data_IF_638311214866
#
_entry.id   IF_638311214866
#
_cell.length_a   1.000
_cell.length_b   1.000
_cell.length_c   1.000
_cell.angle_alpha   90.00
_cell.angle_beta   90.00
_cell.angle_gamma   90.00
#
_symmetry.space_group_name_H-M   'P 1'
#
loop_
_entity.id
_entity.type
_entity.pdbx_description
1 polymer ?
#
# COMPACT_ATOMS: atom_id res chain seq x y z
N UNK A 1 6.93 23.00 10.54
CA UNK A 1 5.66 22.70 11.97
C UNK A 1 5.26 21.22 11.68
N UNK A 2 5.03 20.52 13.07
CA UNK A 2 4.81 19.22 12.67
C UNK A 2 2.94 19.53 12.73
N UNK A 3 2.08 18.49 12.23
CA UNK A 3 0.73 18.37 12.10
C UNK A 3 0.33 17.58 12.67
N UNK A 4 0.30 16.98 14.05
CA UNK A 4 -0.26 16.13 14.52
C UNK A 4 -1.52 15.29 14.03
N UNK A 5 -2.87 16.48 15.11
CA UNK A 5 -4.01 16.19 14.35
C UNK A 5 -4.49 16.02 13.15
N UNK A 6 -3.63 16.77 12.02
CA UNK A 6 -4.17 16.36 10.44
C UNK A 6 -3.86 15.02 10.27
N UNK A 7 -2.38 14.74 10.80
CA UNK A 7 -1.99 13.13 10.21
C UNK A 7 -3.13 12.65 10.81
N UNK A 8 -3.15 12.52 11.96
CA UNK A 8 -3.97 11.17 12.86
C UNK A 8 -5.43 11.06 11.84
N UNK A 9 -5.92 12.12 11.35
CA UNK A 9 -7.05 12.05 10.90
C UNK A 9 -6.64 11.78 9.27
N UNK A 10 -5.98 12.00 8.55
CA UNK A 10 -5.32 11.22 7.02
C UNK A 10 -5.10 9.90 7.46
N UNK A 11 -4.51 8.99 8.39
CA UNK A 11 -4.08 7.75 8.61
C UNK A 11 -5.18 7.23 9.13
N UNK A 12 -6.10 7.53 10.01
CA UNK A 12 -7.15 7.51 10.43
C UNK A 12 -8.57 7.02 9.17
N UNK A 13 -8.69 7.96 8.29
CA UNK A 13 -9.51 8.01 7.10
C UNK A 13 -8.74 6.93 6.11
N UNK A 14 -8.02 7.00 6.29
CA UNK A 14 -7.05 5.68 5.08
C UNK A 14 -7.48 4.72 5.44
N UNK A 15 -7.28 4.33 6.87
CA UNK A 15 -7.33 2.80 7.39
C UNK A 15 -9.05 2.43 7.26
N UNK A 16 -9.85 3.24 7.62
CA UNK A 16 -11.37 2.88 7.50
C UNK A 16 -11.19 2.69 6.32
N UNK A 17 -11.32 3.46 4.87
CA UNK A 17 -11.06 3.16 4.00
C UNK A 17 -10.78 2.03 3.40
N UNK A 18 -9.16 1.20 3.67
CA UNK A 18 -9.24 -0.04 3.81
C UNK A 18 -9.49 -0.95 4.13
N UNK A 19 -10.03 -1.16 5.16
CA UNK A 19 -11.01 -1.97 6.26
C UNK A 19 -12.39 -2.16 5.27
N UNK A 20 -12.77 -0.84 4.46
CA UNK A 20 -13.93 -1.60 3.99
C UNK A 20 -13.36 -2.14 2.85
N UNK A 21 -12.50 -1.82 1.96
CA UNK A 21 -12.05 -2.62 1.11
C UNK A 21 -11.45 -4.14 0.88
N UNK A 22 -10.94 -4.28 2.54
CA UNK A 22 -10.80 -5.84 2.52
C UNK A 22 -12.01 -6.54 3.03
N UNK A 23 -13.14 -6.00 3.39
CA UNK A 23 -14.34 -6.85 3.79
C UNK A 23 -14.93 -6.81 2.32
N UNK A 24 -14.92 -6.20 1.18
CA UNK A 24 -15.01 -6.28 -0.21
C UNK A 24 -14.56 -7.15 -1.10
N UNK A 25 -12.99 -7.40 -0.44
CA UNK A 25 -12.10 -8.51 -0.96
C UNK A 25 -11.92 -9.71 -0.51
N UNK A 26 -12.84 -9.89 0.26
CA UNK A 26 -13.07 -11.12 1.42
C UNK A 26 -12.07 -11.53 1.89
N UNK A 27 -10.67 -10.48 2.41
CA UNK A 27 -10.09 -10.36 3.77
C UNK A 27 -10.45 -9.40 5.36
N UNK A 28 -11.41 -9.32 4.94
CA UNK A 28 -11.93 -8.25 6.30
C UNK A 28 -11.26 -8.43 7.77
N UNK A 29 -11.13 -9.44 7.91
CA UNK A 29 -10.66 -10.14 9.56
C UNK A 29 -9.11 -8.99 9.36
N UNK A 30 -8.03 -9.74 8.30
CA UNK A 30 -7.21 -9.06 7.85
C UNK A 30 -6.87 -7.79 7.80
N UNK A 31 -8.07 -7.55 7.19
CA UNK A 31 -8.28 -5.54 7.26
C UNK A 31 -8.24 -4.71 8.94
N UNK A 32 -8.58 -5.35 9.55
CA UNK A 32 -9.02 -5.39 10.74
C UNK A 32 -7.59 -4.53 11.67
N UNK A 33 -6.60 -4.80 10.99
CA UNK A 33 -4.70 -5.12 11.83
C UNK A 33 -4.55 -4.41 10.52
N UNK A 34 -5.04 -3.85 9.50
CA UNK A 34 -4.30 -3.25 8.55
C UNK A 34 -3.57 -1.66 9.20
N UNK A 35 -2.34 -1.42 8.75
CA UNK A 35 -1.22 -0.12 9.31
C UNK A 35 -1.56 0.32 11.23
N UNK A 36 -2.42 -0.56 11.61
CA UNK A 36 -1.70 -0.55 12.89
C UNK A 36 -0.42 0.40 13.56
N UNK A 37 0.53 -0.51 12.83
CA UNK A 37 2.22 0.54 13.70
C UNK A 37 2.12 1.92 12.99
N UNK A 38 1.45 2.84 12.14
CA UNK A 38 0.92 4.15 12.25
C UNK A 38 0.74 4.57 13.04
N UNK A 39 0.05 4.37 14.16
CA UNK A 39 -0.17 4.76 15.43
C UNK A 39 1.12 4.55 16.44
N UNK A 40 1.59 3.44 16.03
CA UNK A 40 3.18 3.53 17.42
C UNK A 40 3.69 5.08 16.88
N UNK A 41 4.60 5.16 17.90
CA UNK A 41 5.33 6.54 18.50
C UNK A 41 6.72 6.89 17.30
N UNK A 42 6.91 5.71 16.97
CA UNK A 42 8.35 5.82 15.69
C UNK A 42 7.56 6.24 14.00
N UNK A 43 6.35 6.17 13.84
CA UNK A 43 5.84 6.30 12.72
C UNK A 43 4.91 7.18 13.21
N UNK A 44 4.11 7.38 14.08
CA UNK A 44 3.27 8.63 14.11
C UNK A 44 3.61 10.15 14.54
N UNK A 45 4.84 10.00 15.05
CA UNK A 45 5.51 11.44 15.36
C UNK A 45 6.12 11.80 13.92
N UNK A 46 7.08 11.08 12.97
CA UNK A 46 7.73 11.18 11.72
C UNK A 46 6.41 11.47 11.23
N UNK A 47 5.68 10.64 10.71
CA UNK A 47 4.63 10.68 9.73
C UNK A 47 4.09 12.77 10.12
N UNK A 48 3.60 12.94 11.73
CA UNK A 48 3.31 14.32 11.88
C UNK A 48 4.14 15.34 11.37
N UNK A 49 5.46 15.15 11.62
CA UNK A 49 6.89 15.84 11.14
C UNK A 49 6.89 16.34 9.88
N UNK A 50 6.71 15.42 8.84
CA UNK A 50 6.63 15.28 7.23
C UNK A 50 5.33 15.54 6.94
N UNK A 51 4.44 15.88 7.52
CA UNK A 51 3.01 15.83 6.90
C UNK A 51 2.48 16.92 5.80
N UNK A 52 2.37 16.22 5.01
CA UNK A 52 2.27 17.83 3.53
C UNK A 52 0.65 17.77 2.82
N UNK A 53 -0.17 16.86 3.39
CA UNK A 53 -1.39 16.14 2.98
C UNK A 53 -1.97 15.89 1.76
N UNK A 54 -0.76 16.05 0.76
CA UNK A 54 -0.82 15.40 -0.65
C UNK A 54 -0.43 14.59 -1.27
N UNK A 55 0.39 14.14 -0.44
CA UNK A 55 1.31 12.96 -0.64
C UNK A 55 2.15 12.08 0.89
N UNK A 56 2.74 11.26 0.63
CA UNK A 56 3.09 10.20 1.90
C UNK A 56 4.36 11.06 2.51
N UNK A 57 4.13 10.86 3.86
CA UNK A 57 5.02 11.88 4.53
C UNK A 57 6.40 11.26 4.31
N UNK A 58 6.68 9.84 4.07
CA UNK A 58 7.85 8.83 4.04
C UNK A 58 8.47 9.92 2.51
N UNK A 59 7.83 10.17 1.65
CA UNK A 59 8.61 11.44 0.38
C UNK A 59 9.22 12.12 0.96
N UNK A 60 8.48 12.46 1.97
CA UNK A 60 9.41 14.33 2.33
C UNK A 60 10.56 13.72 3.30
N UNK A 61 10.62 12.72 4.03
CA UNK A 61 11.73 12.06 5.14
C UNK A 61 12.64 11.62 4.38
N UNK A 62 12.83 11.34 2.61
CA UNK A 62 13.41 10.25 2.35
C UNK A 62 14.29 11.74 1.54
N UNK A 63 13.56 12.79 1.15
CA UNK A 63 14.34 14.04 0.24
C UNK A 63 14.99 15.23 1.62
N UNK A 64 14.28 15.21 2.65
CA UNK A 64 15.57 15.43 3.61
C UNK A 64 16.27 14.73 4.11
N UNK A 65 16.14 13.05 4.83
CA UNK A 65 17.28 12.00 5.10
C UNK A 65 18.38 11.63 4.08
N UNK A 66 18.05 11.33 3.19
CA UNK A 66 18.32 10.36 2.00
C UNK A 66 17.33 8.99 2.32
N UNK A 67 16.46 8.89 3.29
CA UNK A 67 15.85 7.60 3.75
C UNK A 67 14.71 7.90 4.40
N UNK A 68 13.54 6.97 4.56
CA UNK A 68 12.84 7.26 5.92
C UNK A 68 13.09 6.20 6.69
N UNK A 69 13.29 6.48 8.06
CA UNK A 69 13.15 5.07 9.10
C UNK A 69 11.83 4.90 9.42
N UNK A 70 10.60 5.62 9.29
CA UNK A 70 9.13 5.58 9.59
C UNK A 70 9.08 4.41 8.65
N UNK A 71 9.32 4.84 7.43
CA UNK A 71 8.61 3.53 6.22
C UNK A 71 9.72 2.67 6.86
N UNK A 72 11.28 2.27 6.97
CA UNK A 72 11.72 0.74 7.12
C UNK A 72 11.32 0.12 8.23
N UNK A 73 10.62 0.91 9.54
CA UNK A 73 9.89 0.18 10.38
C UNK A 73 8.46 -0.38 9.90
N UNK A 74 7.62 0.06 9.18
CA UNK A 74 6.52 0.46 8.43
C UNK A 74 6.32 -0.88 7.88
N UNK A 75 7.44 -1.10 6.89
CA UNK A 75 7.43 -2.42 5.83
C UNK A 75 7.71 -3.13 6.25
N UNK A 76 8.82 -3.19 7.63
CA UNK A 76 8.65 -4.92 8.30
C UNK A 76 7.81 -5.42 8.93
N UNK A 77 6.53 -4.19 9.41
CA UNK A 77 5.77 -4.65 10.11
C UNK A 77 4.73 -5.14 9.46
N UNK A 78 4.63 -4.79 7.78
CA UNK A 78 3.17 -4.69 7.14
C UNK A 78 3.30 -5.77 6.02
N UNK A 79 2.63 -6.87 5.97
CA UNK A 79 3.32 -7.74 5.26
C UNK A 79 2.70 -7.54 3.67
N UNK A 80 1.61 -6.66 3.72
CA UNK A 80 1.07 -6.23 2.39
C UNK A 80 1.74 -5.28 1.63
N UNK A 81 3.19 -4.64 2.03
CA UNK A 81 4.19 -4.27 0.66
C UNK A 81 5.03 -5.42 0.75
N UNK A 82 5.38 -5.17 -0.61
CA UNK A 82 5.92 -5.90 -1.55
C UNK A 82 7.20 -6.05 -0.62
N UNK A 83 8.14 -4.88 -0.22
CA UNK A 83 9.29 -4.79 0.16
C UNK A 83 9.68 -6.13 1.62
N UNK A 84 8.68 -6.10 2.15
CA UNK A 84 8.47 -7.18 3.49
C UNK A 84 9.04 -8.72 2.72
N UNK A 85 8.41 -9.05 1.53
CA UNK A 85 8.91 -10.05 0.64
C UNK A 85 10.15 -10.52 -0.17
N UNK A 86 10.94 -10.33 0.84
CA UNK A 86 12.57 -9.80 0.17
C UNK A 86 13.57 -10.76 0.68
N UNK A 87 14.43 -12.26 0.26
CA UNK A 87 15.29 -12.61 1.18
C UNK A 87 16.46 -13.10 0.45
N UNK A 88 17.36 -13.25 1.10
CA UNK A 88 18.89 -13.81 0.59
C UNK A 88 18.50 -15.12 -0.60
N UNK A 89 18.80 -15.06 -1.59
CA UNK A 89 18.95 -16.49 -2.79
C UNK A 89 20.18 -16.81 -2.36
N UNK A 90 20.63 -18.22 -2.18
CA UNK A 90 21.49 -18.87 -1.33
C UNK A 90 22.25 -19.26 -3.01
N UNK A 91 21.68 -19.15 -4.27
CA UNK A 91 22.53 -19.25 -4.98
C UNK A 91 23.24 -18.05 -5.82
N UNK A 92 22.49 -16.85 -5.70
CA UNK A 92 22.87 -15.92 -6.72
C UNK A 92 23.51 -15.00 -5.51
N UNK A 93 23.69 -15.10 -4.35
CA UNK A 93 23.94 -14.34 -3.04
C UNK A 93 23.19 -12.95 -3.08
N UNK A 94 22.35 -12.77 -3.79
CA UNK A 94 21.49 -11.64 -3.50
C UNK A 94 20.43 -11.72 -2.84
N UNK A 95 19.62 -10.53 -2.60
CA UNK A 95 18.47 -10.28 -1.99
C UNK A 95 17.78 -10.00 -3.21
N UNK A 96 16.75 -11.34 -3.20
CA UNK A 96 15.54 -11.17 -4.22
C UNK A 96 13.80 -10.94 -3.82
N UNK A 97 13.32 -10.52 -4.54
CA UNK A 97 11.50 -10.38 -4.13
C UNK A 97 10.94 -12.23 -3.68
N UNK A 98 10.60 -12.54 -3.14
CA UNK A 98 9.97 -13.55 -2.75
C UNK A 98 8.34 -13.67 -3.25
N UNK A 99 7.86 -14.53 -3.81
CA UNK A 99 6.34 -14.88 -3.96
C UNK A 99 5.32 -14.49 -3.10
N UNK A 100 4.29 -12.73 -3.12
CA UNK A 100 3.28 -12.61 -2.14
C UNK A 100 2.44 -13.77 -1.76
N UNK A 101 1.68 -14.51 -0.97
CA UNK A 101 0.75 -15.05 -0.60
C UNK A 101 -0.71 -14.06 -0.90
N UNK A 102 -1.33 -14.73 -1.81
CA UNK A 102 -2.56 -13.93 -2.42
C UNK A 102 -3.36 -13.03 -1.33
N UNK A 103 -3.68 -13.40 -0.35
CA UNK A 103 -4.42 -12.48 0.68
C UNK A 103 -3.42 -11.14 0.95
N UNK A 104 -2.14 -10.78 1.13
CA UNK A 104 -1.35 -9.64 1.21
C UNK A 104 -1.35 -9.05 -0.22
N UNK A 105 -1.24 -10.01 -1.41
CA UNK A 105 -1.42 -8.50 -2.70
C UNK A 105 -2.79 -8.20 -2.85
N UNK A 106 -4.23 -9.05 -1.86
CA UNK A 106 -5.33 -8.61 -2.15
C UNK A 106 -5.05 -7.21 -0.94
N UNK A 107 -4.71 -6.74 -0.04
CA UNK A 107 -4.54 -6.29 0.89
C UNK A 107 -3.43 -4.75 0.22
N UNK A 108 -2.44 -4.94 -0.30
CA UNK A 108 -1.96 -4.16 -1.49
C UNK A 108 -2.63 -3.61 -2.44
N UNK A 109 -3.70 -4.18 -3.27
CA UNK A 109 -4.65 -3.51 -3.60
C UNK A 109 -5.65 -2.78 -3.16
N UNK A 110 -6.27 -3.33 -1.88
CA UNK A 110 -6.57 -2.39 -1.24
C UNK A 110 -6.34 -1.06 -0.36
N UNK A 111 -5.26 -1.10 0.13
CA UNK A 111 -4.30 -0.31 0.71
C UNK A 111 -3.69 1.20 -0.89
N UNK A 112 -3.52 0.48 -1.95
CA UNK A 112 -3.11 1.23 -3.22
C UNK A 112 -4.62 1.95 -3.55
N UNK A 113 -5.47 1.54 -3.49
CA UNK A 113 -7.18 2.52 -4.14
C UNK A 113 -7.37 3.09 -3.01
N UNK A 114 -7.33 2.50 -1.64
CA UNK A 114 -7.45 3.68 -0.09
C UNK A 114 -6.64 5.40 -0.59
N UNK A 115 -5.23 4.63 -1.18
CA UNK A 115 -4.31 5.58 -0.84
C UNK A 115 -4.52 6.87 -1.76
N UNK A 116 -5.02 6.08 -3.56
CA UNK A 116 -5.65 7.01 -4.63
C UNK A 116 -6.76 7.53 -4.32
N UNK A 117 -7.59 7.47 -3.70
CA UNK A 117 -8.79 7.91 -3.12
C UNK A 117 -8.42 9.39 -1.64
N UNK A 118 -7.31 9.04 -0.95
CA UNK A 118 -6.87 10.33 0.05
C UNK A 118 -6.49 11.27 -0.41
N UNK A 119 -5.55 10.73 -1.31
CA UNK A 119 -4.50 11.50 -2.29
C UNK A 119 -5.21 12.43 -3.22
N UNK A 120 -5.73 12.14 -4.63
CA UNK A 120 -6.30 12.87 -5.40
C UNK A 120 -7.93 12.89 -5.20
N UNK A 121 -8.74 13.05 -3.55
CA UNK A 121 -9.83 13.73 -3.42
C UNK A 121 -11.05 13.21 -4.59
N UNK A 122 -11.33 15.05 -4.76
CA UNK A 122 -12.27 14.84 -5.70
C UNK A 122 -11.76 14.37 -7.01
N UNK A 123 -10.64 14.30 -7.45
CA UNK A 123 -10.27 13.98 -8.95
C UNK A 123 -10.24 12.71 -8.54
N UNK A 124 -10.03 11.48 -7.75
CA UNK A 124 -9.91 10.18 -8.00
C UNK A 124 -10.62 9.51 -8.99
N UNK A 125 -9.94 8.95 -10.08
CA UNK A 125 -10.38 7.45 -10.83
C UNK A 125 -9.98 6.49 -10.89
N UNK A 126 -10.95 5.74 -11.48
CA UNK A 126 -10.22 4.16 -11.00
C UNK A 126 -9.00 3.79 -11.96
N UNK A 127 -8.59 4.65 -12.75
CA UNK A 127 -7.13 4.14 -13.58
C UNK A 127 -6.56 4.74 -12.67
N UNK A 128 -6.01 6.10 -11.45
CA UNK A 128 -5.21 6.34 -10.99
C UNK A 128 -4.06 5.08 -10.03
N UNK A 129 -4.82 4.02 -9.34
CA UNK A 129 -3.64 3.03 -8.93
C UNK A 129 -3.15 2.23 -10.10
N UNK A 130 -3.47 2.12 -10.94
CA UNK A 130 -2.71 1.33 -12.05
C UNK A 130 -1.40 2.85 -12.52
N UNK A 131 -2.12 3.87 -13.06
CA UNK A 131 -1.07 4.84 -13.51
C UNK A 131 0.39 4.92 -12.16
N UNK A 132 -0.20 5.07 -10.91
CA UNK A 132 0.70 5.31 -10.16
C UNK A 132 1.69 3.76 -9.91
N UNK A 133 1.24 2.50 -10.03
CA UNK A 133 1.91 1.24 -10.18
C UNK A 133 2.94 1.40 -11.43
N UNK A 134 2.51 1.85 -12.35
CA UNK A 134 3.38 1.85 -13.68
C UNK A 134 4.29 2.94 -13.89
N UNK A 135 3.94 3.76 -13.46
CA UNK A 135 5.12 5.05 -12.63
C UNK A 135 6.40 4.89 -11.94
N UNK A 136 5.98 3.88 -10.81
CA UNK A 136 6.71 4.07 -9.83
C UNK A 136 7.70 2.78 -10.08
N UNK A 137 7.80 2.16 -10.71
CA UNK A 137 8.78 1.04 -11.24
C UNK A 137 8.69 0.10 -10.21
N UNK A 138 7.34 -0.19 -9.65
CA UNK A 138 7.35 -1.16 -8.52
C UNK A 138 7.03 -2.72 -9.06
N UNK A 139 6.83 -2.91 -10.88
CA UNK A 139 7.04 -3.69 -10.88
C UNK A 139 8.29 -4.69 -10.92
N UNK A 140 9.17 -3.81 -11.14
CA UNK A 140 10.52 -4.33 -11.08
C UNK A 140 11.33 -4.52 -9.87
N UNK A 141 10.67 -4.57 -9.00
CA UNK A 141 11.38 -4.26 -7.50
C UNK A 141 10.27 -5.61 -6.41
N UNK A 142 9.02 -6.31 -7.49
CA UNK A 142 8.36 -7.11 -6.95
C UNK A 142 8.82 -8.78 -7.40
N UNK A 143 8.35 -9.58 -7.04
CA UNK A 143 8.29 -10.64 -7.94
C UNK A 143 7.53 -10.82 -8.83
N UNK A 144 8.14 -11.83 -9.79
CA UNK A 144 6.80 -11.39 -11.41
C UNK A 144 5.56 -11.75 -11.25
N UNK A 145 5.08 -12.76 -10.69
CA UNK A 145 3.95 -13.99 -10.40
C UNK A 145 2.95 -12.58 -9.23
N UNK A 146 3.47 -12.10 -8.21
CA UNK A 146 3.01 -11.06 -7.54
C UNK A 146 2.87 -9.85 -8.75
N UNK A 147 3.81 -9.07 -9.06
CA UNK A 147 3.37 -8.28 -10.03
C UNK A 147 2.39 -8.45 -10.97
N UNK A 148 2.32 -9.17 -11.60
CA UNK A 148 1.45 -9.48 -13.06
C UNK A 148 0.32 -9.87 -11.88
N UNK A 149 -0.11 -10.32 -10.85
CA UNK A 149 -1.27 -10.59 -10.37
C UNK A 149 -1.96 -9.56 -10.00
N UNK A 150 -1.00 -8.23 -9.30
CA UNK A 150 -1.47 -7.16 -8.74
C UNK A 150 -1.81 -5.90 -10.25
N UNK A 151 -0.87 -6.09 -11.33
CA UNK A 151 -1.33 -5.61 -12.18
C UNK A 151 -2.70 -5.75 -13.07
N UNK A 152 -2.61 -6.85 -12.78
CA UNK A 152 -4.33 -7.71 -13.93
C UNK A 152 -5.18 -6.69 -12.80
N UNK A 153 -5.00 -7.07 -11.42
CA UNK A 153 -6.82 -6.15 -10.40
C UNK A 153 -6.17 -4.78 -10.52
N UNK A 154 -5.29 -4.55 -11.05
CA UNK A 154 -5.30 -3.45 -11.05
C UNK A 154 -6.01 -2.44 -12.91
N UNK A 155 -5.69 -3.22 -13.75
CA UNK A 155 -6.11 -3.00 -15.14
C UNK A 155 -7.72 -3.48 -15.31
N UNK A 156 -8.67 -4.30 -14.57
CA UNK A 156 -10.10 -4.64 -13.89
C UNK A 156 -10.48 -3.43 -13.39
N UNK A 157 -9.77 -2.86 -12.19
CA UNK A 157 -10.32 -1.89 -11.81
C UNK A 157 -10.07 -0.13 -13.20
N UNK A 158 -8.99 0.10 -13.59
CA UNK A 158 -9.39 0.92 -14.41
C UNK A 158 -10.58 1.08 -15.76
N UNK A 159 -10.51 -0.57 -15.86
CA UNK A 159 -11.30 -0.36 -17.66
C UNK A 159 -12.56 -1.25 -17.17
N UNK A 160 -12.85 -1.67 -15.77
CA UNK A 160 -14.65 -1.90 -15.33
C UNK A 160 -15.21 -1.75 -14.50
N UNK A 161 -14.54 -0.72 -13.43
CA UNK A 161 -14.48 0.09 -12.37
C UNK A 161 -14.28 -0.80 -11.04
N UNK A 162 -14.46 -0.34 -9.89
CA UNK A 162 -14.52 -0.86 -8.61
C UNK A 162 -15.35 -2.11 -8.15
N UNK A 163 -16.38 -1.96 -8.68
CA UNK A 163 -17.81 -3.41 -8.17
C UNK A 163 -16.76 -4.57 -8.96
N UNK A 164 -16.33 -4.47 -10.20
CA UNK A 164 -16.09 -5.64 -10.84
C UNK A 164 -14.98 -6.29 -10.16
N UNK A 165 -13.93 -5.18 -10.17
CA UNK A 165 -12.87 -5.56 -9.47
C UNK A 165 -12.76 -6.20 -7.97
N UNK A 166 -13.37 -5.96 -7.29
CA UNK A 166 -13.80 -6.38 -6.06
C UNK A 166 -14.57 -7.80 -5.99
N UNK A 167 -15.17 -7.58 -7.11
CA UNK A 167 -15.78 -9.27 -6.99
C UNK A 167 -15.06 -10.08 -7.88
N UNK A 168 -14.11 -9.70 -9.03
CA UNK A 168 -13.16 -10.54 -9.30
C UNK A 168 -12.34 -11.35 -8.18
N UNK A 169 -11.80 -10.25 -7.64
CA UNK A 169 -11.07 -10.16 -5.79
C UNK A 169 -11.43 -11.13 -5.18
N UNK A 170 -12.06 -11.33 -4.82
CA UNK A 170 -13.10 -11.75 -4.04
C UNK A 170 -13.05 -13.30 -4.14
N UNK A 171 -13.37 -13.58 -4.91
CA UNK A 171 -13.47 -14.84 -5.84
C UNK A 171 -12.07 -15.55 -6.35
N UNK A 172 -10.88 -15.15 -6.05
CA UNK A 172 -9.61 -15.22 -6.04
C UNK A 172 -9.59 -16.37 -4.82
N UNK A 173 -9.05 -17.57 -5.15
CA UNK A 173 -8.62 -17.99 -3.65
C UNK A 173 -7.00 -18.15 -3.55
N UNK A 174 -6.47 -18.39 -2.30
CA UNK A 174 -4.95 -18.12 -2.32
C UNK A 174 -4.96 -18.77 -0.73
#
# INVERSE_FOLDING_TARGET
MAHPIRHFRTITKHRHKVIAHCFRAGIGWQGLFHDLSKYSPTEFWAGAKYYQGTRSPNEREREEKGYSAAWMHHKGRNRHHFEYWTDLNMQTKLYEPVKMPVRYVKEMFCDRVAASKIYQGKNYTDAHPLEYFLRGNARQKMHPETADLLESWLRILSDRGEREAFRYIRSVKG
#
